data_IF_543348764992
#
_entry.id   IF_543348764992
#
_cell.length_a   1.000
_cell.length_b   1.000
_cell.length_c   1.000
_cell.angle_alpha   90.00
_cell.angle_beta   90.00
_cell.angle_gamma   90.00
#
_symmetry.space_group_name_H-M   'P 1'
#
loop_
_entity.id
_entity.type
_entity.pdbx_description
1 polymer ?
#
# COMPACT_ATOMS: atom_id res chain seq x y z
N UNK A 1 -12.29 -24.38 9.10
CA UNK A 1 -12.42 -22.82 8.51
C UNK A 1 -13.24 -22.51 9.59
N UNK A 2 -12.43 -21.28 10.08
CA UNK A 2 -12.96 -20.45 11.69
C UNK A 2 -13.62 -19.55 10.64
N UNK A 3 -13.67 -18.72 9.47
CA UNK A 3 -14.12 -18.07 8.62
C UNK A 3 -13.93 -18.35 6.90
N UNK A 4 -14.91 -17.94 6.55
CA UNK A 4 -15.73 -18.27 5.02
C UNK A 4 -16.29 -17.45 4.69
N UNK A 5 -15.62 -16.16 3.63
CA UNK A 5 -16.11 -15.12 2.67
C UNK A 5 -15.92 -15.49 1.46
N UNK A 6 -16.66 -14.54 0.24
CA UNK A 6 -16.33 -14.81 -1.17
C UNK A 6 -14.97 -14.76 -1.53
N UNK A 7 -14.29 -13.57 -1.28
CA UNK A 7 -13.27 -13.35 -1.30
C UNK A 7 -11.72 -13.71 0.17
N UNK A 8 -12.16 -13.66 1.17
CA UNK A 8 -11.41 -14.13 2.24
C UNK A 8 -11.94 -15.30 3.08
N UNK A 9 -10.70 -15.86 3.90
CA UNK A 9 -11.06 -17.12 4.81
C UNK A 9 -10.16 -17.28 5.65
N UNK A 10 -10.21 -17.53 6.91
CA UNK A 10 -9.48 -17.53 7.81
C UNK A 10 -9.90 -18.88 8.20
N UNK A 11 -8.18 -19.73 8.71
CA UNK A 11 -8.00 -21.42 8.55
C UNK A 11 -6.64 -21.74 10.05
N UNK A 12 -7.51 -22.47 10.59
CA UNK A 12 -6.63 -22.76 12.17
C UNK A 12 -5.89 -24.45 11.32
N UNK A 13 -4.98 -24.41 11.11
CA UNK A 13 -4.01 -25.42 11.00
C UNK A 13 -3.58 -26.31 12.03
N UNK A 14 -3.14 -27.41 11.79
CA UNK A 14 -2.46 -27.94 12.98
C UNK A 14 -1.22 -27.83 13.72
N UNK A 15 -1.26 -27.40 15.02
CA UNK A 15 -0.14 -27.01 15.50
C UNK A 15 -1.14 -25.45 16.03
N UNK A 16 -2.06 -25.10 16.04
CA UNK A 16 -2.33 -23.47 16.57
C UNK A 16 -2.12 -22.70 15.61
N UNK A 17 -1.48 -22.72 14.66
CA UNK A 17 -1.32 -21.45 13.30
C UNK A 17 -2.19 -20.94 12.80
N UNK A 18 -2.84 -19.44 13.10
CA UNK A 18 -4.14 -19.26 12.13
C UNK A 18 -3.13 -18.24 10.65
N UNK A 19 -4.09 -19.20 9.68
CA UNK A 19 -3.80 -18.37 8.04
C UNK A 19 -5.00 -17.71 8.25
N UNK A 20 -4.77 -16.10 7.96
CA UNK A 20 -6.02 -15.45 6.94
C UNK A 20 -5.35 -15.45 5.63
N UNK A 21 -6.43 -15.17 4.07
CA UNK A 21 -6.04 -15.72 3.02
C UNK A 21 -7.31 -14.82 2.65
N UNK A 22 -6.59 -14.03 1.37
CA UNK A 22 -7.24 -13.16 0.28
C UNK A 22 -7.57 -13.54 -0.69
N UNK A 23 -8.04 -13.46 -1.44
CA UNK A 23 -8.43 -13.70 -3.10
C UNK A 23 -8.51 -11.62 -3.50
N UNK A 24 -7.85 -11.36 -4.84
CA UNK A 24 -8.08 -11.00 -5.76
C UNK A 24 -7.88 -10.74 -7.07
N UNK A 25 -8.86 -10.22 -8.40
CA UNK A 25 -7.95 -9.97 -9.49
C UNK A 25 -6.81 -9.73 -9.91
N UNK A 26 -6.14 -10.16 -10.30
CA UNK A 26 -4.31 -10.20 -10.63
C UNK A 26 -4.18 -8.73 -10.96
N UNK A 27 -4.91 -7.80 -11.60
CA UNK A 27 -5.22 -6.67 -11.86
C UNK A 27 -5.10 -5.36 -10.57
N UNK A 28 -5.46 -6.28 -9.12
CA UNK A 28 -5.49 -5.61 -8.15
C UNK A 28 -4.19 -5.71 -7.06
N UNK A 29 -3.05 -6.92 -7.64
CA UNK A 29 -2.24 -7.39 -6.77
C UNK A 29 -1.58 -6.49 -6.33
N UNK A 30 -0.88 -5.19 -6.46
CA UNK A 30 -0.35 -4.45 -5.76
C UNK A 30 -0.54 -3.58 -4.59
N UNK A 31 -1.87 -3.35 -5.07
CA UNK A 31 -2.41 -2.71 -3.86
C UNK A 31 -2.91 -3.75 -2.81
N UNK A 32 -2.85 -5.22 -3.06
CA UNK A 32 -3.57 -6.00 -1.95
C UNK A 32 -2.55 -6.17 -1.50
N UNK A 33 -1.27 -6.50 -1.91
CA UNK A 33 0.27 -6.56 -1.43
C UNK A 33 0.44 -5.84 -0.43
N UNK A 34 0.42 -4.33 -0.76
CA UNK A 34 0.84 -3.26 0.05
C UNK A 34 -0.39 -3.20 1.49
N UNK A 35 -1.39 -3.52 1.04
CA UNK A 35 -2.45 -3.69 2.31
C UNK A 35 -2.03 -4.99 3.23
N UNK A 36 -1.83 -5.62 2.87
CA UNK A 36 -1.24 -6.73 3.59
C UNK A 36 0.03 -6.79 4.27
N UNK A 37 0.88 -6.52 3.70
CA UNK A 37 2.21 -5.83 4.83
C UNK A 37 2.38 -5.58 4.84
N UNK A 38 1.36 -4.37 4.94
CA UNK A 38 1.09 -3.06 5.97
C UNK A 38 2.73 -2.25 6.79
N UNK A 39 2.59 -2.11 7.59
CA UNK A 39 2.40 -2.27 9.07
C UNK A 39 0.98 -1.69 8.89
N UNK A 40 0.19 -2.08 9.97
CA UNK A 40 -1.30 -1.04 10.51
C UNK A 40 -1.33 0.01 10.43
N UNK A 41 -0.01 0.89 11.07
CA UNK A 41 -0.19 2.35 10.92
C UNK A 41 0.83 2.73 9.99
N UNK A 42 1.23 2.39 9.15
CA UNK A 42 2.01 2.76 7.43
C UNK A 42 0.92 2.44 6.59
N UNK A 43 -0.37 1.82 6.86
CA UNK A 43 -1.58 1.58 5.89
C UNK A 43 -2.58 2.94 6.42
N UNK A 44 -2.61 3.29 7.69
CA UNK A 44 -3.19 5.02 8.20
C UNK A 44 -2.31 6.29 7.65
N UNK A 45 -0.89 5.77 7.87
CA UNK A 45 -0.67 7.35 7.27
C UNK A 45 -0.63 7.29 5.84
N UNK A 46 0.13 6.24 4.90
CA UNK A 46 -0.74 6.26 3.23
C UNK A 46 -2.04 6.79 2.91
N UNK A 47 -2.90 6.22 3.64
CA UNK A 47 -4.88 6.42 3.73
C UNK A 47 -4.79 8.02 3.77
N UNK A 48 -3.96 8.90 4.81
CA UNK A 48 -4.29 10.10 5.42
C UNK A 48 -3.47 10.76 4.32
N UNK A 49 -2.36 10.29 3.64
CA UNK A 49 -1.80 11.13 2.55
C UNK A 49 -2.48 11.20 1.34
N UNK A 50 -3.26 9.99 1.02
CA UNK A 50 -3.58 10.00 0.03
C UNK A 50 -5.19 10.77 -0.16
N UNK A 51 -5.69 10.96 1.05
CA UNK A 51 -6.90 11.65 1.19
C UNK A 51 -6.70 13.44 1.28
N UNK A 52 -4.92 13.31 1.50
CA UNK A 52 -4.77 14.61 1.54
C UNK A 52 -4.72 15.50 -0.12
N UNK A 53 -4.66 14.22 -0.77
CA UNK A 53 -4.40 14.49 -2.56
C UNK A 53 -5.75 14.19 -2.82
N UNK A 54 -6.57 14.41 -2.78
CA UNK A 54 -8.18 13.58 -2.85
C UNK A 54 -8.60 12.65 -3.20
N UNK A 55 -7.47 11.24 -3.16
CA UNK A 55 -7.24 10.22 -3.09
C UNK A 55 -7.89 9.57 -2.06
N UNK A 56 -8.61 8.23 -2.43
CA UNK A 56 -9.20 6.88 -1.66
C UNK A 56 -8.31 5.82 -1.99
N UNK A 57 -7.63 4.96 -0.63
CA UNK A 57 -6.98 4.09 -1.07
C UNK A 57 -7.87 2.99 0.08
N UNK A 58 -7.86 1.45 -1.04
CA UNK A 58 -7.90 0.46 -0.40
C UNK A 58 -7.67 -0.64 -1.03
N UNK A 59 -7.66 -1.78 -0.66
CA UNK A 59 -7.04 -2.95 -0.80
C UNK A 59 -7.58 -3.52 -2.15
N UNK A 60 -8.27 -3.12 -3.19
CA UNK A 60 -9.01 -2.81 -4.27
C UNK A 60 -7.98 -2.56 -5.16
N UNK A 61 -7.62 -0.81 -4.75
CA UNK A 61 -7.22 -0.35 -5.36
C UNK A 61 -6.76 1.11 -5.09
N UNK A 62 -6.81 2.50 -6.33
CA UNK A 62 -6.80 4.03 -5.23
C UNK A 62 -8.27 4.61 -6.58
N UNK A 63 -8.53 5.46 -6.07
CA UNK A 63 -9.86 6.22 -5.94
C UNK A 63 -9.51 7.39 -6.66
N UNK A 64 -10.08 8.36 -7.52
CA UNK A 64 -9.26 9.74 -7.35
C UNK A 64 -10.28 10.43 -6.84
N UNK A 65 -11.45 10.14 -6.29
CA UNK A 65 -12.36 11.31 -5.81
C UNK A 65 -12.96 10.26 -4.61
N UNK A 66 -13.61 10.74 -3.44
CA UNK A 66 -14.21 10.10 -2.14
C UNK A 66 -15.61 9.49 -3.07
N UNK A 67 -16.43 10.16 -4.26
CA UNK A 67 -17.68 10.19 -4.46
C UNK A 67 -17.73 8.32 -4.99
N UNK A 68 -18.72 7.62 -4.01
CA UNK A 68 -19.00 6.39 -4.83
C UNK A 68 -18.94 5.82 -5.93
N UNK A 69 -19.27 6.33 -7.11
CA UNK A 69 -19.18 6.36 -8.41
C UNK A 69 -18.14 6.57 -9.10
N UNK A 70 -16.66 6.67 -8.12
CA UNK A 70 -15.48 7.19 -8.90
C UNK A 70 -14.72 5.66 -9.48
N UNK A 71 -14.36 5.67 -10.46
CA UNK A 71 -13.56 4.46 -11.21
C UNK A 71 -12.08 4.40 -9.83
N UNK A 72 -12.71 2.75 -9.84
CA UNK A 72 -11.03 2.38 -9.33
C UNK A 72 -9.85 2.11 -9.92
N UNK A 73 -8.57 3.33 -9.96
CA UNK A 73 -7.70 2.45 -10.69
C UNK A 73 -7.07 1.45 -9.95
N UNK A 74 -6.58 0.48 -10.45
CA UNK A 74 -6.00 -1.11 -10.27
C UNK A 74 -4.42 -1.07 -10.59
N UNK A 75 -3.86 -1.50 -10.28
CA UNK A 75 -2.51 -2.19 -9.73
C UNK A 75 -1.56 -3.34 -9.80
N UNK A 76 -1.19 -3.69 -11.02
CA UNK A 76 -0.63 -5.16 -10.69
C UNK A 76 0.78 -5.52 -10.07
N UNK A 77 1.30 -4.25 -10.05
CA UNK A 77 2.80 -3.94 -9.00
C UNK A 77 2.57 -3.11 -7.65
N UNK A 78 3.28 -3.29 -6.72
CA UNK A 78 2.99 -2.63 -5.43
C UNK A 78 4.24 -1.58 -5.77
N UNK A 79 5.04 -1.69 -6.90
CA UNK A 79 6.19 -0.59 -7.41
C UNK A 79 4.99 0.71 -8.43
N UNK A 80 3.96 0.51 -9.21
CA UNK A 80 3.45 0.92 -9.93
C UNK A 80 2.25 1.51 -8.89
N UNK A 81 1.60 1.11 -7.63
CA UNK A 81 0.85 1.45 -6.82
C UNK A 81 1.34 2.68 -5.88
N UNK A 82 2.79 2.85 -5.57
CA UNK A 82 3.55 3.55 -4.78
C UNK A 82 3.89 4.83 -5.75
N UNK A 83 4.09 4.52 -7.14
CA UNK A 83 4.38 5.52 -8.04
C UNK A 83 3.46 6.33 -8.47
N UNK A 84 2.14 5.85 -8.57
CA UNK A 84 0.97 6.44 -8.67
C UNK A 84 0.64 7.32 -8.00
N UNK A 85 0.91 7.56 -6.42
CA UNK A 85 1.00 7.90 -5.19
C UNK A 85 1.62 9.41 -5.26
N UNK A 86 2.92 9.01 -6.23
CA UNK A 86 4.19 9.91 -6.17
C UNK A 86 5.09 9.48 -4.84
N UNK A 87 5.14 8.04 -4.59
CA UNK A 87 6.27 7.71 -3.69
C UNK A 87 7.01 7.00 -4.63
N UNK A 88 8.31 6.84 -3.86
CA UNK A 88 8.81 5.67 -4.13
C UNK A 88 8.94 4.21 -3.58
N UNK A 89 8.82 3.30 -4.25
CA UNK A 89 8.72 1.92 -3.59
C UNK A 89 9.62 2.13 -2.42
N UNK A 90 8.87 1.19 -1.39
CA UNK A 90 8.93 1.42 -0.10
C UNK A 90 9.25 -0.17 0.29
N UNK A 91 10.78 -0.84 1.04
CA UNK A 91 10.73 -2.29 1.18
C UNK A 91 9.61 -2.54 2.48
N UNK A 92 9.35 -4.09 2.30
CA UNK A 92 8.14 -4.57 3.33
C UNK A 92 8.71 -4.19 4.88
N UNK A 93 10.15 -4.12 5.31
CA UNK A 93 10.90 -3.79 6.45
C UNK A 93 11.49 -2.71 6.88
N UNK A 94 10.74 -2.12 6.05
CA UNK A 94 10.99 0.04 6.18
C UNK A 94 9.07 0.39 6.76
N UNK A 95 8.34 -0.55 6.76
CA UNK A 95 6.68 -0.17 7.15
C UNK A 95 6.89 -0.28 8.38
N UNK A 96 7.47 -0.81 9.14
CA UNK A 96 7.07 -1.23 10.65
C UNK A 96 7.37 -0.05 11.33
N UNK A 97 8.61 1.37 11.02
CA UNK A 97 8.14 2.16 11.45
C UNK A 97 7.43 3.33 11.17
N UNK A 98 6.49 3.74 12.59
CA UNK A 98 5.21 4.91 12.72
C UNK A 98 5.58 5.96 12.06
N UNK A 99 7.27 6.44 11.64
CA UNK A 99 7.71 8.15 11.57
C UNK A 99 7.90 8.74 9.68
N UNK A 100 8.18 7.39 8.93
CA UNK A 100 8.59 7.38 8.01
C UNK A 100 8.49 7.84 6.54
N UNK A 101 6.74 8.59 6.43
CA UNK A 101 6.16 8.71 5.39
C UNK A 101 6.57 10.10 4.73
N UNK A 102 7.01 11.07 5.86
CA UNK A 102 6.86 12.54 5.88
C UNK A 102 9.01 12.40 5.37
N UNK A 103 9.24 11.44 6.37
CA UNK A 103 10.59 11.20 6.92
C UNK A 103 11.50 10.89 4.75
N UNK A 104 10.61 9.84 4.29
CA UNK A 104 11.15 8.88 3.18
C UNK A 104 10.92 10.02 2.04
N UNK A 105 9.52 10.72 2.28
CA UNK A 105 9.83 12.07 1.25
C UNK A 105 10.85 13.07 1.13
N UNK A 106 11.50 13.40 2.37
CA UNK A 106 12.66 13.80 2.38
C UNK A 106 14.09 13.24 2.19
N UNK A 107 14.22 12.00 2.53
CA UNK A 107 15.09 10.88 2.25
C UNK A 107 15.25 11.50 0.51
N UNK A 108 14.29 10.78 0.10
CA UNK A 108 13.86 10.72 -1.33
C UNK A 108 14.33 12.27 -2.27
N UNK A 109 13.65 13.33 -1.75
CA UNK A 109 14.06 14.69 -1.84
C UNK A 109 15.64 14.78 -2.09
N UNK A 110 16.00 14.17 -0.63
CA UNK A 110 17.58 14.70 -0.52
C UNK A 110 18.52 13.64 -1.31
N UNK A 111 18.16 12.59 -1.63
CA UNK A 111 18.58 11.55 -2.63
C UNK A 111 18.62 12.29 -4.29
N UNK A 112 17.44 13.00 -4.72
CA UNK A 112 17.44 13.39 -5.65
C UNK A 112 18.33 14.79 -5.82
N UNK A 113 18.09 15.33 -4.67
CA UNK A 113 19.24 17.00 -4.69
C UNK A 113 20.64 16.67 -4.52
N UNK A 114 20.98 15.10 -3.37
CA UNK A 114 22.31 14.88 -4.32
C UNK A 114 22.92 14.26 -5.70
N UNK A 115 22.21 13.37 -5.92
CA UNK A 115 22.18 13.10 -7.37
C UNK A 115 21.82 14.11 -8.24
N UNK A 116 21.28 14.77 -8.20
CA UNK A 116 21.37 16.01 -9.20
C UNK A 116 22.75 17.31 -9.16
N UNK A 117 23.11 17.17 -7.66
CA UNK A 117 24.37 17.91 -7.42
C UNK A 117 25.50 17.23 -8.41
N UNK A 118 25.23 15.91 -8.36
CA UNK A 118 26.93 15.00 -8.81
C UNK A 118 27.22 15.17 -10.09
N UNK A 119 25.90 15.33 -10.83
CA UNK A 119 25.97 15.22 -12.58
C UNK A 119 26.42 16.84 -13.07
N UNK A 120 26.52 17.92 -12.32
CA UNK A 120 26.67 19.09 -12.23
C UNK A 120 28.30 19.35 -11.79
#
# INVERSE_FOLDING_TARGET
TIEKGEHTASILLPGGVQVDLMAQPVSSYGSLLQHFTGSKHHNIALREFALKKGLSLSEYGIRKSQTPSSKIQTFKTEKDFYKFLGLDYIEPELRATCRFIPVLILKQVMIWVKVAWKIL
#
